data_IF_915804541675
#
_entry.id   IF_915804541675
#
_cell.length_a   1.000
_cell.length_b   1.000
_cell.length_c   1.000
_cell.angle_alpha   90.00
_cell.angle_beta   90.00
_cell.angle_gamma   90.00
#
_symmetry.space_group_name_H-M   'P 1'
#
loop_
_entity.id
_entity.type
_entity.pdbx_description
1 polymer ?
#
# COMPACT_ATOMS: atom_id res chain seq x y z
N UNK A 1 32.73 -33.40 -7.26
CA UNK A 1 32.55 -34.00 -5.95
C UNK A 1 32.16 -32.62 -5.33
N UNK A 2 31.23 -32.29 -4.60
CA UNK A 2 30.26 -32.63 -3.33
C UNK A 2 30.94 -32.40 -2.68
N UNK A 3 30.03 -31.89 -1.47
CA UNK A 3 29.80 -31.18 -0.19
C UNK A 3 30.82 -30.35 0.27
N UNK A 4 30.85 -29.48 1.05
CA UNK A 4 29.61 -29.58 2.06
C UNK A 4 29.51 -28.25 3.07
N UNK A 5 28.05 -28.07 3.07
CA UNK A 5 27.07 -27.14 4.00
C UNK A 5 27.68 -27.44 5.34
N UNK A 6 27.87 -26.45 6.07
CA UNK A 6 27.38 -26.31 8.03
C UNK A 6 28.00 -25.73 8.74
N UNK A 7 26.45 -25.37 9.38
CA UNK A 7 27.63 -24.47 10.80
C UNK A 7 27.57 -22.77 10.76
N UNK A 8 26.22 -22.22 10.77
CA UNK A 8 26.54 -21.04 11.56
C UNK A 8 24.66 -20.86 12.07
N UNK A 9 24.11 -21.96 12.52
CA UNK A 9 22.44 -21.69 12.92
C UNK A 9 22.93 -22.21 14.76
N UNK A 10 23.37 -21.17 15.29
CA UNK A 10 23.24 -21.55 16.72
C UNK A 10 23.58 -20.52 17.70
N UNK A 11 22.75 -19.42 18.05
CA UNK A 11 23.54 -18.41 18.60
C UNK A 11 21.76 -17.28 18.70
N UNK A 12 20.29 -17.33 18.21
CA UNK A 12 19.72 -16.48 18.60
C UNK A 12 18.09 -17.22 19.11
N UNK A 13 18.16 -18.07 19.78
CA UNK A 13 16.77 -18.64 20.07
C UNK A 13 17.21 -19.30 21.71
N UNK A 14 16.78 -18.00 22.73
CA UNK A 14 16.29 -18.32 24.03
C UNK A 14 16.83 -17.01 24.58
N UNK A 15 15.99 -16.03 25.15
CA UNK A 15 15.73 -15.37 25.72
C UNK A 15 14.57 -14.40 25.64
N UNK A 16 13.42 -15.05 26.28
CA UNK A 16 12.60 -13.95 26.69
C UNK A 16 11.14 -13.83 25.91
N UNK A 17 10.24 -15.00 26.04
CA UNK A 17 8.90 -14.89 27.32
C UNK A 17 8.27 -13.10 27.10
N UNK A 18 7.26 -13.23 27.16
CA UNK A 18 6.17 -12.67 28.07
C UNK A 18 4.70 -12.69 26.48
N UNK A 19 3.67 -13.08 27.01
CA UNK A 19 2.35 -13.33 26.38
C UNK A 19 2.30 -13.50 24.84
N UNK A 20 1.31 -14.49 24.69
CA UNK A 20 -0.01 -14.53 23.86
C UNK A 20 0.38 -15.63 22.57
N UNK A 21 0.11 -16.77 23.23
CA UNK A 21 -0.51 -17.73 22.82
C UNK A 21 -1.88 -17.75 22.59
N UNK A 22 -2.29 -16.99 21.58
CA UNK A 22 -3.62 -17.36 21.32
C UNK A 22 -4.36 -18.41 20.27
N UNK A 23 -3.65 -19.61 20.26
CA UNK A 23 -4.13 -20.57 19.48
C UNK A 23 -5.83 -20.77 20.42
N UNK A 24 -6.59 -20.03 19.23
CA UNK A 24 -7.97 -20.59 18.98
C UNK A 24 -8.65 -21.01 17.76
N UNK A 25 -8.87 -22.26 17.58
CA UNK A 25 -9.51 -22.62 16.65
C UNK A 25 -11.04 -21.98 17.09
N UNK A 26 -11.78 -21.42 16.05
CA UNK A 26 -12.99 -21.38 15.75
C UNK A 26 -13.36 -20.50 14.65
N UNK A 27 -14.22 -21.26 14.12
CA UNK A 27 -15.03 -21.31 12.85
C UNK A 27 -16.13 -20.12 12.76
N UNK A 28 -15.76 -18.93 12.06
CA UNK A 28 -17.10 -18.17 11.75
C UNK A 28 -16.42 -16.96 11.68
N UNK A 29 -16.06 -15.47 10.31
CA UNK A 29 -16.22 -14.18 9.85
C UNK A 29 -15.84 -13.19 10.84
N UNK A 30 -14.55 -13.48 10.40
CA UNK A 30 -13.80 -12.38 11.57
C UNK A 30 -12.99 -11.55 9.62
N UNK A 31 -13.23 -10.03 10.08
CA UNK A 31 -12.65 -8.81 9.63
C UNK A 31 -11.09 -8.88 8.50
N UNK A 32 -11.10 -9.02 7.58
CA UNK A 32 -9.61 -8.86 7.08
C UNK A 32 -9.34 -7.45 7.83
N UNK A 33 -7.98 -6.81 8.48
CA UNK A 33 -6.69 -6.14 8.03
C UNK A 33 -7.02 -4.81 8.89
N UNK A 34 -7.06 -4.57 9.89
CA UNK A 34 -6.64 -3.10 10.79
C UNK A 34 -5.39 -3.04 10.75
N UNK A 35 -5.17 -2.15 9.62
CA UNK A 35 -3.40 -1.61 9.39
C UNK A 35 -3.49 -0.44 10.69
N UNK A 36 -2.17 -1.05 11.44
CA UNK A 36 -1.61 0.03 12.42
C UNK A 36 -1.70 1.86 11.96
N UNK A 37 -2.81 2.61 12.20
CA UNK A 37 -2.27 4.06 11.84
C UNK A 37 -2.20 4.80 13.54
N UNK A 38 -1.89 5.64 13.76
CA UNK A 38 -1.55 6.27 15.06
C UNK A 38 -2.29 6.41 15.59
N UNK A 39 -2.43 5.86 17.20
CA UNK A 39 -3.60 5.51 18.16
C UNK A 39 -4.88 7.29 18.65
N UNK A 40 -4.08 8.44 17.85
CA UNK A 40 -5.23 9.71 17.75
C UNK A 40 -5.63 10.15 16.66
N UNK A 41 -5.14 9.68 15.53
CA UNK A 41 -6.43 9.76 14.56
C UNK A 41 -7.39 8.40 14.31
N UNK A 42 -7.12 7.09 14.72
CA UNK A 42 -8.49 6.63 14.76
C UNK A 42 -9.61 6.78 15.28
N UNK A 43 -9.70 7.40 16.46
CA UNK A 43 -11.07 7.66 16.98
C UNK A 43 -11.59 8.67 16.18
N UNK A 44 -11.02 9.85 15.48
CA UNK A 44 -11.85 10.79 14.59
C UNK A 44 -11.95 9.81 13.33
N UNK A 45 -11.51 9.16 12.86
CA UNK A 45 -11.41 8.09 11.68
C UNK A 45 -12.54 7.44 11.73
N UNK A 46 -12.87 6.98 13.20
CA UNK A 46 -14.45 6.05 13.51
C UNK A 46 -14.92 6.78 13.36
N UNK A 47 -15.56 7.78 13.84
CA UNK A 47 -16.73 9.14 13.72
C UNK A 47 -17.09 9.51 12.59
N UNK A 48 -16.02 9.75 11.45
CA UNK A 48 -15.96 10.21 10.72
C UNK A 48 -14.60 10.01 9.39
N UNK A 49 -15.31 8.96 8.79
CA UNK A 49 -14.70 7.57 7.56
C UNK A 49 -14.58 8.59 6.98
N UNK A 50 -15.37 8.93 6.21
CA UNK A 50 -15.43 9.58 4.50
C UNK A 50 -14.66 11.11 5.17
N UNK A 51 -14.03 11.67 5.98
CA UNK A 51 -13.20 13.20 5.96
C UNK A 51 -12.04 12.17 5.92
N UNK A 52 -11.84 11.39 6.69
CA UNK A 52 -10.27 10.68 6.38
C UNK A 52 -9.79 9.72 5.39
N UNK A 53 -10.78 9.37 4.84
CA UNK A 53 -10.47 8.96 3.44
C UNK A 53 -9.71 9.69 2.09
N UNK A 54 -10.95 10.93 2.26
CA UNK A 54 -10.51 12.14 1.42
C UNK A 54 -9.34 12.67 1.80
N UNK A 55 -8.82 13.31 3.17
CA UNK A 55 -7.51 12.94 3.72
C UNK A 55 -6.67 12.07 2.59
N UNK A 56 -6.72 10.82 3.06
CA UNK A 56 -5.61 9.86 2.05
C UNK A 56 -5.64 9.79 1.17
N UNK A 57 -6.84 10.17 0.65
CA UNK A 57 -6.53 10.61 -1.10
C UNK A 57 -5.81 11.83 -1.16
N UNK A 58 -6.15 12.90 -0.55
CA UNK A 58 -5.20 14.24 -0.64
C UNK A 58 -3.88 14.10 -0.13
N UNK A 59 -3.52 13.28 0.81
CA UNK A 59 -2.01 13.05 0.91
C UNK A 59 -1.33 12.40 -0.40
N UNK A 60 -1.77 10.92 -0.73
CA UNK A 60 -1.86 10.16 -2.37
C UNK A 60 -1.49 10.87 -3.54
N UNK A 61 -2.56 11.67 -3.77
CA UNK A 61 -2.28 12.99 -4.68
C UNK A 61 -1.13 13.48 -4.49
N UNK A 62 -0.89 14.10 -3.25
CA UNK A 62 0.57 14.70 -3.19
C UNK A 62 1.61 14.12 -3.87
N UNK A 63 1.61 12.86 -3.22
CA UNK A 63 2.49 11.84 -3.28
C UNK A 63 2.67 11.42 -4.74
N UNK A 64 1.96 11.52 -5.57
CA UNK A 64 2.12 10.92 -7.19
C UNK A 64 2.68 11.94 -7.75
N UNK A 65 2.36 13.92 -7.45
CA UNK A 65 2.66 14.92 -7.72
C UNK A 65 4.67 14.78 -7.63
N UNK A 66 4.74 14.08 -6.20
CA UNK A 66 6.34 14.27 -5.92
C UNK A 66 6.77 13.32 -6.64
N UNK A 67 6.40 11.82 -7.15
CA UNK A 67 6.80 11.00 -7.88
C UNK A 67 7.02 11.17 -8.84
N UNK A 68 5.80 11.85 -9.73
CA UNK A 68 6.12 12.62 -10.70
C UNK A 68 7.04 13.79 -11.17
N UNK A 69 7.29 14.96 -10.39
CA UNK A 69 8.28 15.48 -10.69
C UNK A 69 9.51 14.95 -10.40
N UNK A 70 10.34 13.85 -9.45
CA UNK A 70 11.01 12.59 -9.49
C UNK A 70 11.49 12.26 -10.66
N UNK A 71 10.75 11.21 -11.56
CA UNK A 71 10.98 10.54 -12.63
C UNK A 71 11.32 11.69 -13.79
N UNK A 72 10.20 13.14 -13.30
CA UNK A 72 10.64 13.68 -14.68
C UNK A 72 12.16 14.78 -14.85
N UNK A 73 12.71 14.54 -13.50
CA UNK A 73 13.84 15.17 -12.97
C UNK A 73 14.98 13.86 -13.72
N UNK A 74 14.76 12.91 -13.83
CA UNK A 74 15.59 11.79 -13.98
C UNK A 74 15.82 11.42 -15.62
N UNK A 75 14.96 11.74 -15.36
CA UNK A 75 14.30 11.50 -17.76
C UNK A 75 15.13 12.63 -18.28
N UNK A 76 14.67 13.49 -17.70
CA UNK A 76 15.91 14.68 -18.44
C UNK A 76 17.39 14.35 -17.86
N UNK A 77 17.73 14.11 -16.73
CA UNK A 77 19.51 13.55 -16.50
C UNK A 77 19.53 12.48 -17.28
N UNK A 78 18.72 11.51 -17.91
CA UNK A 78 19.13 10.20 -18.73
C UNK A 78 18.81 11.34 -20.17
N UNK A 79 18.46 12.20 -20.53
CA UNK A 79 18.29 12.84 -22.17
C UNK A 79 19.69 13.65 -21.90
N UNK A 80 20.32 14.22 -21.00
CA UNK A 80 21.52 15.14 -20.84
C UNK A 80 22.87 13.89 -21.26
N UNK A 81 22.73 12.66 -20.64
CA UNK A 81 23.62 12.06 -20.51
C UNK A 81 24.19 10.95 -21.53
N UNK A 82 22.47 10.96 -21.72
CA UNK A 82 22.59 10.39 -23.63
C UNK A 82 22.78 10.81 -24.92
N UNK A 83 22.93 12.08 -24.78
CA UNK A 83 23.38 12.99 -26.01
C UNK A 83 24.82 12.36 -26.55
N UNK A 84 24.55 12.66 -27.98
CA UNK A 84 25.71 11.91 -29.03
C UNK A 84 26.98 12.51 -28.71
N UNK A 85 27.23 13.77 -28.01
CA UNK A 85 28.28 14.48 -27.22
C UNK A 85 29.18 13.72 -26.24
N UNK A 86 28.37 13.55 -25.36
CA UNK A 86 28.84 12.52 -23.96
C UNK A 86 29.29 11.43 -24.33
N UNK A 87 30.25 11.17 -25.02
CA UNK A 87 31.04 9.97 -25.45
C UNK A 87 32.16 8.92 -24.32
N UNK A 88 32.36 10.17 -23.27
CA UNK A 88 33.25 9.31 -21.92
C UNK A 88 32.28 7.92 -21.37
N UNK A 89 32.83 6.70 -20.52
CA UNK A 89 32.17 5.99 -20.01
C UNK A 89 31.38 6.44 -18.89
N UNK A 90 31.62 7.69 -18.09
CA UNK A 90 30.59 8.31 -16.86
C UNK A 90 29.36 8.63 -17.02
N UNK A 91 29.28 9.24 -18.37
CA UNK A 91 28.08 9.20 -18.91
C UNK A 91 27.29 8.34 -19.16
N UNK A 92 27.51 7.07 -19.83
CA UNK A 92 27.19 5.69 -19.78
C UNK A 92 26.70 5.51 -18.54
N UNK A 93 27.77 5.47 -17.42
CA UNK A 93 27.41 5.24 -16.04
C UNK A 93 26.35 6.41 -15.09
N UNK A 94 26.11 7.60 -15.49
CA UNK A 94 25.06 8.44 -15.43
C UNK A 94 24.02 8.12 -15.99
N UNK A 95 24.00 8.00 -17.10
CA UNK A 95 22.75 7.37 -17.88
C UNK A 95 22.08 6.15 -17.45
N UNK A 96 22.45 5.05 -17.23
CA UNK A 96 22.92 3.69 -16.59
C UNK A 96 21.79 4.35 -14.76
N UNK A 97 22.36 4.98 -14.59
CA UNK A 97 21.99 5.18 -12.73
C UNK A 97 20.75 5.70 -12.72
N UNK A 98 20.78 7.12 -13.69
CA UNK A 98 19.15 7.96 -13.67
C UNK A 98 18.01 7.03 -14.57
N UNK A 99 18.59 6.13 -15.36
CA UNK A 99 17.59 5.33 -16.00
C UNK A 99 17.28 4.37 -15.06
N UNK A 100 17.69 4.03 -14.47
CA UNK A 100 16.82 3.09 -12.87
C UNK A 100 16.24 3.96 -12.23
N UNK A 101 16.50 5.12 -11.55
CA UNK A 101 15.62 6.29 -10.76
C UNK A 101 14.37 6.11 -11.37
N UNK A 102 14.45 6.04 -13.08
CA UNK A 102 13.21 6.29 -13.94
C UNK A 102 12.25 5.04 -13.13
N UNK A 103 12.93 3.99 -13.46
CA UNK A 103 12.22 2.93 -13.64
C UNK A 103 11.15 3.02 -12.26
N UNK A 104 12.26 3.14 -11.30
CA UNK A 104 11.81 3.05 -9.74
C UNK A 104 11.06 3.84 -9.47
N UNK A 105 11.06 5.15 -9.74
CA UNK A 105 10.16 6.05 -9.68
C UNK A 105 8.88 5.97 -10.50
N UNK A 106 8.55 5.06 -11.60
CA UNK A 106 7.56 4.99 -12.50
C UNK A 106 6.63 3.45 -11.69
N UNK A 107 7.51 3.19 -11.35
CA UNK A 107 6.69 1.97 -10.12
C UNK A 107 6.23 1.98 -8.86
N UNK A 108 6.92 3.40 -8.16
CA UNK A 108 6.14 4.09 -6.88
C UNK A 108 4.82 4.62 -7.51
N UNK A 109 5.05 5.50 -8.77
CA UNK A 109 3.61 6.13 -9.55
C UNK A 109 2.43 5.12 -9.75
N UNK A 110 3.09 3.99 -10.31
CA UNK A 110 2.00 2.77 -10.57
C UNK A 110 1.19 2.59 -9.17
N UNK A 111 2.17 2.29 -7.89
CA UNK A 111 1.48 1.64 -6.90
C UNK A 111 0.67 2.79 -5.91
N UNK A 112 0.95 4.20 -5.96
CA UNK A 112 0.40 5.24 -5.66
C UNK A 112 -1.13 5.41 -6.72
N UNK A 113 -1.28 5.53 -7.89
CA UNK A 113 -1.98 5.06 -8.56
C UNK A 113 -2.88 4.23 -8.29
N UNK A 114 -2.60 3.31 -7.76
CA UNK A 114 -3.57 2.09 -7.29
C UNK A 114 -4.07 1.96 -6.06
N UNK A 115 -3.09 2.70 -4.82
CA UNK A 115 -3.91 3.12 -3.81
C UNK A 115 -4.77 4.39 -3.60
N UNK A 116 -4.69 4.98 -5.11
CA UNK A 116 -5.59 6.45 -5.01
C UNK A 116 -7.17 5.51 -5.59
N UNK A 117 -6.84 4.85 -6.82
CA UNK A 117 -8.08 4.31 -6.91
C UNK A 117 -9.05 3.24 -5.89
N UNK A 118 -8.27 2.52 -5.31
CA UNK A 118 -8.96 1.73 -4.48
C UNK A 118 -9.53 2.63 -3.10
N UNK A 119 -8.54 3.82 -2.83
CA UNK A 119 -9.44 5.02 -1.80
C UNK A 119 -10.55 5.70 -2.29
N UNK A 120 -10.28 5.84 -3.59
CA UNK A 120 -11.80 6.92 -4.33
C UNK A 120 -12.93 5.65 -3.99
N UNK A 121 -12.75 4.16 -4.65
CA UNK A 121 -13.97 3.33 -4.24
C UNK A 121 -14.50 3.04 -3.15
N UNK A 122 -13.66 3.06 -2.12
CA UNK A 122 -13.86 2.96 -0.22
C UNK A 122 -14.72 3.80 0.34
N UNK A 123 -14.34 5.54 -0.98
CA UNK A 123 -15.12 6.76 -0.65
C UNK A 123 -16.23 6.60 -1.22
N UNK A 124 -16.46 6.18 -2.42
CA UNK A 124 -17.73 5.93 -2.79
C UNK A 124 -18.71 4.58 -2.20
N UNK A 125 -17.90 3.72 -2.13
CA UNK A 125 -18.78 2.80 -0.96
C UNK A 125 -19.27 3.48 0.49
N UNK A 126 -18.72 4.59 1.25
CA UNK A 126 -18.73 4.76 2.32
C UNK A 126 -19.84 5.94 1.65
N UNK A 127 -19.80 6.96 1.18
CA UNK A 127 -20.79 7.55 0.63
C UNK A 127 -22.26 6.99 0.19
N UNK A 128 -22.23 5.79 -0.12
CA UNK A 128 -23.15 5.13 -0.74
C UNK A 128 -23.83 4.45 0.67
N UNK A 129 -23.35 4.43 1.87
CA UNK A 129 -23.72 3.51 2.65
C UNK A 129 -23.75 4.23 3.73
N UNK A 130 -23.98 5.90 3.93
CA UNK A 130 -24.23 6.92 4.62
C UNK A 130 -25.71 7.03 3.98
N UNK A 131 -25.75 7.45 2.74
CA UNK A 131 -27.10 7.89 2.10
C UNK A 131 -28.47 6.41 2.16
N UNK A 132 -27.70 5.09 2.80
CA UNK A 132 -28.71 4.00 2.31
C UNK A 132 -29.32 3.76 3.69
N UNK A 133 -29.74 4.89 4.71
CA UNK A 133 -30.87 4.67 5.46
C UNK A 133 -32.35 5.08 5.21
N UNK A 134 -32.55 4.99 4.43
CA UNK A 134 -34.78 4.79 4.34
C UNK A 134 -35.07 3.58 2.98
N UNK A 135 -35.87 2.65 3.37
CA UNK A 135 -36.20 2.26 2.27
C UNK A 135 -35.99 0.63 2.72
N UNK A 136 -36.79 0.02 3.97
CA UNK A 136 -38.36 0.30 3.95
C UNK A 136 -38.56 -1.40 2.94
N UNK A 137 -39.75 -1.73 3.85
CA UNK A 137 -39.96 -3.49 3.50
C UNK A 137 -39.54 -4.89 3.97
N UNK A 138 -39.50 -5.83 4.43
CA UNK A 138 -40.66 -6.10 5.24
C UNK A 138 -40.78 -7.25 4.58
N UNK A 139 -40.71 -8.22 5.03
CA UNK A 139 -41.41 -9.63 5.09
C UNK A 139 -41.12 -10.89 5.24
N UNK A 140 -41.49 -11.28 7.03
CA UNK A 140 -41.78 -12.74 7.75
C UNK A 140 -41.98 -13.70 6.67
N UNK A 141 -41.60 -14.79 6.36
CA UNK A 141 -41.95 -16.26 6.08
C UNK A 141 -41.14 -17.11 5.78
N UNK A 142 -39.76 -18.37 6.70
CA UNK A 142 -41.03 -19.14 7.74
C UNK A 142 -41.34 -20.15 6.67
N UNK A 143 -40.91 -21.16 6.75
CA UNK A 143 -41.29 -22.58 6.07
C UNK A 143 -40.46 -23.71 5.94
N UNK A 144 -40.45 -24.38 7.15
CA UNK A 144 -39.61 -25.53 6.65
C UNK A 144 -40.79 -26.77 6.08
N UNK A 145 -40.23 -27.56 5.07
CA UNK A 145 -40.98 -28.79 4.72
C UNK A 145 -40.40 -29.54 3.41
N UNK A 146 -39.77 -30.93 3.89
CA UNK A 146 -39.90 -32.47 3.13
C UNK A 146 -38.45 -32.26 2.62
#
# INVERSE_FOLDING_TARGET
MRATIRNFRSALLNMLHVAGLCVILSVNAACPVMFDVAPKEQGLCRANPIKCTENDIAEVKNNIGVAERYVKRHEESVRVFGAPDCDDPWCEEQMLKHSKKVDEGREVLAQETKKLRELERKLADLQRGADGSNGGGGSSGGGSGH
#
